data_IF_208524564784
#
_entry.id   IF_208524564784
#
_cell.length_a   1.000
_cell.length_b   1.000
_cell.length_c   1.000
_cell.angle_alpha   90.00
_cell.angle_beta   90.00
_cell.angle_gamma   90.00
#
_symmetry.space_group_name_H-M   'P 1'
#
loop_
_entity.id
_entity.type
_entity.pdbx_description
1 polymer ?
#
# COMPACT_ATOMS: atom_id res chain seq x y z
N UNK A 1 11.52 -1.35 -14.73
CA UNK A 1 11.59 -0.51 -13.49
C UNK A 1 10.09 -0.44 -12.10
N UNK A 2 10.50 0.23 -11.25
CA UNK A 2 9.27 -0.36 -10.65
C UNK A 2 8.50 1.04 -10.38
N UNK A 3 6.87 0.62 -10.30
CA UNK A 3 6.25 1.64 -10.02
C UNK A 3 5.71 1.51 -8.27
N UNK A 4 5.66 2.62 -7.61
CA UNK A 4 5.10 2.43 -5.76
C UNK A 4 3.53 2.83 -6.38
N UNK A 5 2.22 2.38 -6.21
CA UNK A 5 0.93 2.74 -6.69
C UNK A 5 0.00 2.55 -5.23
N UNK A 6 -1.04 2.88 -5.10
CA UNK A 6 -1.71 3.27 -4.39
C UNK A 6 -3.18 2.85 -4.29
N UNK A 7 -3.82 1.60 -4.07
CA UNK A 7 -5.61 0.96 -4.34
C UNK A 7 -6.49 1.96 -2.70
N UNK A 8 -7.32 2.40 -3.20
CA UNK A 8 -8.42 2.27 -2.27
C UNK A 8 -9.21 1.21 -1.57
N UNK A 9 -9.46 0.90 -0.27
CA UNK A 9 -9.44 0.02 0.67
C UNK A 9 -11.38 0.34 1.03
N UNK A 10 -11.95 -1.10 1.24
CA UNK A 10 -13.32 -0.39 2.38
C UNK A 10 -13.24 -0.13 2.88
N UNK A 11 -13.86 0.29 3.78
CA UNK A 11 -13.92 1.09 4.79
C UNK A 11 -13.81 -0.08 6.27
N UNK A 12 -14.91 -0.61 5.62
CA UNK A 12 -15.18 -2.41 6.67
C UNK A 12 -14.20 -2.64 7.09
N UNK A 13 -13.26 -2.36 6.24
CA UNK A 13 -11.67 -2.90 6.37
C UNK A 13 -11.14 -2.75 8.18
N UNK A 14 -11.49 -1.43 8.67
CA UNK A 14 -11.48 -0.89 9.80
C UNK A 14 -11.58 -1.57 11.04
N UNK A 15 -13.26 -2.56 10.89
CA UNK A 15 -14.03 -3.18 11.61
C UNK A 15 -13.68 -4.27 11.43
N UNK A 16 -12.84 -5.22 10.61
CA UNK A 16 -12.51 -5.94 10.40
C UNK A 16 -11.33 -6.59 11.21
N UNK A 17 -11.22 -7.77 11.93
CA UNK A 17 -10.50 -7.96 13.03
C UNK A 17 -9.71 -9.04 12.15
N UNK A 18 -9.83 -9.44 10.60
CA UNK A 18 -8.65 -10.15 10.02
C UNK A 18 -7.91 -9.20 9.07
N UNK A 19 -8.70 -8.11 8.84
CA UNK A 19 -7.95 -6.95 7.45
C UNK A 19 -7.37 -6.33 8.93
N UNK A 20 -7.57 -5.56 10.11
CA UNK A 20 -6.73 -5.17 11.11
C UNK A 20 -5.63 -5.73 11.68
N UNK A 21 -5.42 -7.51 11.99
CA UNK A 21 -4.51 -8.08 11.98
C UNK A 21 -3.53 -7.68 10.63
N UNK A 22 -3.97 -7.76 9.51
CA UNK A 22 -2.67 -7.37 8.28
C UNK A 22 -2.07 -6.23 8.05
N UNK A 23 -2.69 -5.10 9.08
CA UNK A 23 -2.75 -3.93 9.11
C UNK A 23 -1.52 -3.67 10.62
N UNK A 24 -0.26 -3.93 9.82
CA UNK A 24 1.01 -3.97 10.53
C UNK A 24 1.44 -2.72 9.81
N UNK A 25 0.91 -1.70 9.64
CA UNK A 25 1.36 -0.58 9.13
C UNK A 25 1.23 0.83 9.81
N UNK A 26 1.34 1.63 10.69
CA UNK A 26 2.69 2.21 10.75
C UNK A 26 2.78 0.90 11.97
N UNK A 27 3.69 0.69 12.60
CA UNK A 27 4.38 -0.45 13.38
C UNK A 27 3.22 0.29 14.78
N UNK A 28 3.60 -0.36 15.88
CA UNK A 28 3.26 0.27 17.46
C UNK A 28 4.49 0.71 17.97
N UNK A 29 5.29 1.22 17.11
CA UNK A 29 6.53 2.81 17.13
C UNK A 29 5.94 3.63 16.88
N UNK A 30 4.65 4.19 16.26
CA UNK A 30 4.68 5.11 15.62
C UNK A 30 3.33 5.87 16.63
N UNK A 31 2.55 6.76 16.67
CA UNK A 31 1.87 7.35 17.08
C UNK A 31 0.63 6.43 16.73
N UNK A 32 -0.35 6.22 17.09
CA UNK A 32 -1.43 6.17 16.53
C UNK A 32 -2.07 7.46 16.31
N UNK A 33 -2.75 7.46 14.56
CA UNK A 33 -3.42 8.79 14.01
C UNK A 33 -4.71 8.95 14.63
N UNK A 34 -5.50 9.79 14.57
CA UNK A 34 -6.95 10.18 14.66
C UNK A 34 -8.06 9.23 14.73
N UNK A 35 -9.07 9.16 15.21
CA UNK A 35 -9.63 7.73 15.36
C UNK A 35 -11.03 8.28 13.99
N UNK A 36 -10.92 9.68 13.08
CA UNK A 36 -11.49 9.47 11.80
C UNK A 36 -10.77 9.52 11.07
N UNK A 37 -10.71 8.66 9.90
CA UNK A 37 -9.37 8.53 8.80
C UNK A 37 -9.98 8.89 7.80
N UNK A 38 -8.93 9.78 7.06
CA UNK A 38 -10.02 10.10 6.02
C UNK A 38 -9.78 9.24 4.28
N UNK A 39 -9.36 7.63 4.48
CA UNK A 39 -9.36 6.97 4.10
C UNK A 39 -8.60 5.57 4.00
N UNK A 40 -8.96 4.53 3.27
CA UNK A 40 -7.98 3.53 4.13
C UNK A 40 -7.65 2.83 2.65
N UNK A 41 -6.18 3.02 2.20
CA UNK A 41 -5.50 2.60 1.60
C UNK A 41 -4.74 1.26 1.70
N UNK A 42 -3.96 0.85 0.54
CA UNK A 42 -3.27 -0.27 0.29
C UNK A 42 -2.14 0.41 -0.87
N UNK A 43 -0.65 0.51 -0.25
CA UNK A 43 0.26 0.48 -1.09
C UNK A 43 1.17 -0.64 -1.06
N UNK A 44 1.44 -0.64 -2.35
CA UNK A 44 2.07 -1.96 -3.20
C UNK A 44 3.50 -1.02 -4.17
N UNK A 45 4.37 -2.07 -4.99
CA UNK A 45 5.14 -2.02 -5.22
C UNK A 45 4.59 -3.17 -6.88
N UNK A 46 5.12 -2.51 -8.08
CA UNK A 46 4.68 -3.33 -9.61
C UNK A 46 5.69 -3.12 -10.41
N UNK A 47 5.70 -4.14 -11.09
CA UNK A 47 6.71 -3.67 -12.94
C UNK A 47 5.25 -3.43 -13.54
N UNK A 48 4.21 -3.50 -13.54
CA UNK A 48 2.90 -3.10 -14.20
C UNK A 48 1.98 -3.18 -12.95
N UNK A 49 1.19 -1.95 -12.66
CA UNK A 49 0.07 -1.22 -11.95
C UNK A 49 -0.81 -2.01 -11.95
N UNK A 50 -1.47 -1.80 -13.43
CA UNK A 50 -2.61 -2.14 -14.27
C UNK A 50 -2.82 -4.11 -14.37
N UNK A 51 -1.58 -4.75 -14.62
CA UNK A 51 -0.93 -6.25 -14.59
C UNK A 51 -1.47 -6.45 -12.96
N UNK A 52 -1.06 -5.74 -12.28
CA UNK A 52 -0.72 -6.34 -10.42
C UNK A 52 -2.41 -5.89 -10.32
N UNK A 53 -3.07 -5.21 -10.27
CA UNK A 53 -4.32 -4.68 -9.99
C UNK A 53 -5.01 -6.16 -10.51
N UNK A 54 -4.90 -6.77 -11.53
CA UNK A 54 -5.76 -8.13 -12.57
C UNK A 54 -5.39 -9.23 -11.35
N UNK A 55 -4.15 -9.04 -10.60
CA UNK A 55 -3.72 -10.40 -9.77
C UNK A 55 -4.50 -10.08 -8.51
N UNK A 56 -4.61 -8.90 -8.30
CA UNK A 56 -5.25 -8.44 -6.91
C UNK A 56 -6.95 -9.14 -6.76
N UNK A 57 -7.72 -8.93 -7.82
CA UNK A 57 -8.92 -9.11 -8.49
C UNK A 57 -9.16 -10.14 -8.06
N UNK A 58 -8.38 -11.23 -8.56
CA UNK A 58 -8.56 -12.40 -9.40
C UNK A 58 -9.04 -13.02 -10.66
N UNK A 59 -8.90 -11.92 -11.16
CA UNK A 59 -8.78 -12.04 -13.13
C UNK A 59 -7.47 -12.83 -13.14
N UNK A 60 -6.85 -12.73 -12.96
CA UNK A 60 -5.21 -13.54 -13.12
C UNK A 60 -5.19 -14.05 -11.72
N UNK A 61 -5.12 -15.58 -12.23
CA UNK A 61 -4.55 -16.61 -11.09
C UNK A 61 -3.92 -17.60 -11.22
N UNK A 62 -3.17 -17.51 -12.65
CA UNK A 62 -2.02 -18.32 -13.16
C UNK A 62 -0.87 -17.07 -12.85
N UNK A 63 0.36 -18.39 -12.43
CA UNK A 63 1.90 -17.23 -12.10
C UNK A 63 2.04 -17.62 -10.51
N UNK A 64 3.34 -17.30 -10.60
CA UNK A 64 3.67 -17.50 -8.80
C UNK A 64 3.41 -16.34 -8.02
N UNK A 65 3.05 -15.13 -8.92
CA UNK A 65 2.51 -13.88 -8.21
C UNK A 65 1.05 -14.24 -7.65
N UNK A 66 1.09 -13.77 -6.29
CA UNK A 66 -0.46 -13.83 -5.43
C UNK A 66 -0.92 -12.36 -5.10
N UNK A 67 -1.88 -12.70 -4.66
CA UNK A 67 -3.20 -11.31 -4.46
C UNK A 67 -2.25 -10.63 -3.05
N UNK A 68 -2.07 -9.33 -2.84
CA UNK A 68 -2.43 -8.83 -1.74
C UNK A 68 -3.22 -9.69 -0.60
N UNK A 69 -2.49 -10.13 0.55
CA UNK A 69 -3.40 -10.42 1.71
C UNK A 69 -4.81 -9.52 1.55
N UNK A 70 -4.95 -8.77 2.21
CA UNK A 70 -5.88 -7.54 1.93
C UNK A 70 -6.95 -7.48 0.83
N UNK A 71 -6.46 -7.70 -0.29
CA UNK A 71 -6.95 -7.67 -1.84
C UNK A 71 -7.76 -9.07 -1.62
N UNK A 72 -6.75 -10.10 -1.65
CA UNK A 72 -7.59 -11.68 -1.51
C UNK A 72 -9.01 -11.80 -0.28
N UNK A 73 -8.89 -10.32 0.68
CA UNK A 73 -9.69 -10.82 1.44
C UNK A 73 -11.23 -10.36 1.18
N UNK A 74 -11.24 -9.45 -0.55
CA UNK A 74 -12.22 -8.73 -0.54
C UNK A 74 -12.60 -7.11 -0.09
N UNK A 75 -11.56 -6.59 0.05
CA UNK A 75 -11.17 -5.14 0.41
C UNK A 75 -10.74 -4.52 -0.49
N UNK A 76 -10.53 -4.39 -1.27
CA UNK A 76 -10.04 -3.42 -2.37
C UNK A 76 -12.00 -2.86 -2.84
N UNK A 77 -11.58 -1.49 -2.80
CA UNK A 77 -13.05 -0.41 -2.90
C UNK A 77 -13.68 -0.76 -3.93
N UNK A 78 -13.69 -0.68 -5.02
CA UNK A 78 -13.60 -1.87 -6.37
C UNK A 78 -13.04 -2.40 -7.52
N UNK A 79 -13.00 -4.01 -7.00
CA UNK A 79 -12.48 -4.84 -7.53
C UNK A 79 -12.24 -4.82 -9.26
N UNK A 80 -13.36 -4.68 -9.66
CA UNK A 80 -13.76 -4.48 -11.15
C UNK A 80 -13.07 -3.86 -11.92
N UNK A 81 -12.69 -2.65 -11.55
CA UNK A 81 -11.82 -1.28 -11.85
C UNK A 81 -10.57 -0.86 -11.33
N UNK A 82 -9.60 -0.58 -12.09
CA UNK A 82 -8.74 -0.05 -11.34
C UNK A 82 -8.91 1.54 -11.32
N UNK A 83 -9.44 2.13 -12.37
CA UNK A 83 -10.41 3.34 -12.37
C UNK A 83 -10.52 3.56 -11.10
N UNK A 84 -11.76 2.90 -10.99
CA UNK A 84 -12.44 3.65 -9.65
C UNK A 84 -11.76 3.11 -8.18
N UNK A 85 -10.75 1.90 -8.18
CA UNK A 85 -10.18 1.76 -7.43
C UNK A 85 -8.59 2.71 -6.83
N UNK A 86 -7.99 3.03 -7.81
CA UNK A 86 -6.56 3.36 -7.00
C UNK A 86 -6.18 4.28 -8.48
N UNK A 87 -6.91 4.60 -9.60
CA UNK A 87 -5.77 5.25 -10.46
C UNK A 87 -5.58 6.87 -10.00
N UNK A 88 -6.55 7.56 -9.61
CA UNK A 88 -6.48 8.87 -9.21
C UNK A 88 -5.51 8.96 -7.89
N UNK A 89 -5.81 8.35 -6.96
CA UNK A 89 -4.51 7.98 -5.75
C UNK A 89 -3.10 7.51 -6.72
N UNK A 90 -3.16 7.13 -7.41
CA UNK A 90 -1.98 6.39 -8.20
C UNK A 90 -1.25 7.79 -8.88
N UNK A 91 -2.09 8.45 -10.06
CA UNK A 91 -1.91 9.21 -10.08
C UNK A 91 -1.03 10.35 -9.43
N UNK A 92 -1.87 10.45 -8.51
CA UNK A 92 -1.66 11.98 -7.11
C UNK A 92 -0.77 11.48 -6.47
N UNK A 93 -0.16 10.39 -6.04
CA UNK A 93 0.62 9.73 -4.74
C UNK A 93 1.73 8.79 -5.29
N UNK A 94 1.47 8.10 -6.31
CA UNK A 94 2.25 6.89 -6.90
C UNK A 94 3.95 7.77 -7.71
N UNK A 95 4.66 6.80 -7.46
CA UNK A 95 6.34 7.36 -7.91
C UNK A 95 6.25 5.77 -9.03
N UNK A 96 6.49 6.50 -10.21
CA UNK A 96 6.92 6.04 -11.17
C UNK A 96 8.47 5.73 -11.83
N UNK A 97 8.66 4.77 -12.12
CA UNK A 97 9.64 4.60 -12.16
C UNK A 97 10.96 4.62 -11.74
N UNK A 98 10.74 3.82 -10.84
CA UNK A 98 12.04 3.82 -9.55
C UNK A 98 12.73 2.95 -9.87
N UNK A 99 14.06 3.72 -9.81
CA UNK A 99 15.59 3.19 -10.71
C UNK A 99 16.28 2.14 -9.89
N UNK A 100 17.20 1.24 -10.07
CA UNK A 100 17.65 -0.17 -10.20
C UNK A 100 19.26 -0.52 -9.26
N UNK A 101 19.50 0.97 -9.29
CA UNK A 101 21.24 1.17 -8.73
C UNK A 101 21.17 0.79 -7.09
N UNK A 102 20.46 0.31 -6.43
CA UNK A 102 20.83 -0.14 -5.42
C UNK A 102 19.76 -2.08 -4.98
N UNK A 103 20.18 -2.67 -4.59
CA UNK A 103 19.25 -3.63 -4.16
C UNK A 103 17.77 -2.91 -2.90
N UNK A 104 16.92 -3.25 -3.72
CA UNK A 104 15.37 -2.61 -2.80
C UNK A 104 15.20 -1.28 -2.31
N UNK A 105 15.79 -0.25 -3.19
CA UNK A 105 15.07 0.80 -3.12
C UNK A 105 13.83 1.11 -3.35
N UNK A 106 12.92 0.54 -3.88
CA UNK A 106 11.82 0.47 -4.19
C UNK A 106 11.12 0.41 -2.68
N UNK A 107 11.12 -0.96 -1.67
CA UNK A 107 10.43 -1.17 -0.75
C UNK A 107 10.74 0.26 0.40
N UNK A 108 11.66 0.82 0.52
CA UNK A 108 11.85 2.16 0.86
C UNK A 108 10.82 3.44 0.35
N UNK A 109 10.79 3.69 -0.52
CA UNK A 109 10.10 4.63 -1.42
C UNK A 109 8.55 3.78 -0.98
N UNK A 110 8.08 2.65 -1.21
CA UNK A 110 6.53 2.38 -0.92
C UNK A 110 6.62 2.35 0.40
N UNK A 111 7.23 2.42 1.49
CA UNK A 111 7.22 2.48 3.20
C UNK A 111 7.32 3.59 3.35
N UNK A 112 7.51 4.78 2.45
CA UNK A 112 7.84 6.52 3.08
C UNK A 112 7.03 6.56 2.27
N UNK A 113 6.32 6.19 1.46
CA UNK A 113 4.52 7.08 0.89
C UNK A 113 3.95 6.43 1.28
N UNK A 114 3.72 5.30 2.25
CA UNK A 114 2.52 4.85 3.29
C UNK A 114 2.59 5.38 4.58
N UNK A 115 4.01 6.15 5.04
CA UNK A 115 4.05 6.74 5.82
C UNK A 115 3.25 8.30 5.55
N UNK A 116 4.06 9.19 4.90
CA UNK A 116 3.56 10.08 3.85
C UNK A 116 1.93 10.42 4.23
N UNK A 117 1.37 9.12 3.69
CA UNK A 117 -0.25 8.78 3.48
C UNK A 117 -0.76 8.54 5.10
N UNK A 118 0.07 7.85 5.77
CA UNK A 118 -0.33 7.91 7.04
C UNK A 118 -0.23 8.81 8.20
N UNK A 119 0.90 10.02 7.45
CA UNK A 119 0.47 11.15 8.59
C UNK A 119 -0.36 12.23 7.65
N UNK A 120 -0.49 12.29 6.71
CA UNK A 120 -1.63 12.70 6.25
C UNK A 120 -4.10 12.38 6.48
N UNK A 121 -3.00 11.92 7.03
CA UNK A 121 -4.94 11.04 7.90
C UNK A 121 -5.49 9.77 7.20
N UNK A 122 -4.55 8.87 6.37
CA UNK A 122 -4.93 7.67 5.88
C UNK A 122 -4.51 6.57 6.91
N UNK A 123 -5.73 5.05 6.38
CA UNK A 123 -4.94 3.97 7.29
C UNK A 123 -4.30 3.27 5.82
N UNK A 124 -3.25 2.70 6.73
CA UNK A 124 -2.65 2.29 5.04
C UNK A 124 -2.22 0.74 5.68
N UNK A 125 -2.30 -0.32 4.74
CA UNK A 125 -2.01 -1.45 4.77
C UNK A 125 -0.64 -1.62 3.30
N UNK A 126 0.04 -2.62 3.66
CA UNK A 126 0.88 -2.98 2.41
C UNK A 126 2.69 -2.82 2.59
N UNK A 127 2.64 -1.89 2.91
CA UNK A 127 4.51 -1.54 3.15
C UNK A 127 5.05 -2.51 4.04
N UNK A 128 6.15 -3.41 2.98
CA UNK A 128 6.87 -4.32 3.57
C UNK A 128 8.08 -3.87 4.60
N UNK A 129 8.08 -3.10 4.26
CA UNK A 129 10.28 -2.77 4.74
C UNK A 129 9.78 -1.92 6.31
N UNK A 130 8.74 -1.57 6.79
CA UNK A 130 8.21 -0.73 8.23
C UNK A 130 8.85 -1.80 9.23
N UNK A 131 9.16 -3.13 9.80
CA UNK A 131 9.49 -3.68 10.23
C UNK A 131 11.50 -3.26 10.57
N UNK A 132 11.84 -3.14 9.56
CA UNK A 132 13.57 -2.60 9.90
C UNK A 132 13.33 -1.41 10.39
N UNK A 133 14.05 -1.34 11.60
CA UNK A 133 14.78 0.02 12.62
C UNK A 133 15.18 1.01 11.27
N UNK A 134 14.99 2.01 11.32
CA UNK A 134 15.44 3.40 10.59
C UNK A 134 15.16 2.98 8.61
N UNK A 135 13.69 2.86 9.02
CA UNK A 135 13.14 2.35 7.15
C UNK A 135 12.80 3.81 6.56
N UNK A 136 12.94 5.01 7.64
CA UNK A 136 13.11 6.17 7.01
C UNK A 136 14.31 7.18 7.62
N UNK A 137 15.60 6.18 7.66
CA UNK A 137 16.41 6.46 7.95
C UNK A 137 17.02 7.25 9.39
N UNK A 138 18.19 7.34 10.13
CA UNK A 138 18.23 7.98 10.92
C UNK A 138 18.67 9.90 10.57
N UNK A 139 17.96 10.49 10.67
CA UNK A 139 18.10 12.00 9.86
C UNK A 139 16.49 12.35 9.64
N UNK A 140 16.11 13.16 10.37
CA UNK A 140 14.73 13.85 10.38
C UNK A 140 14.08 14.14 9.14
N UNK A 141 13.57 13.18 8.39
CA UNK A 141 11.95 13.11 7.22
C UNK A 141 11.37 14.41 8.13
N UNK A 142 12.06 15.78 7.81
CA UNK A 142 11.18 16.92 8.53
C UNK A 142 11.14 17.46 6.99
#
# INVERSE_FOLDING_TARGET
>A
TKDVYVLELKKEAKSNLSALALRKFPSSKYPEINDEPKGFVYVGVADDVKHRFLVHNGTITSGKSKPAKIARRGFLKDPTSFENCGEELTEKYGIRQIGWQQSKQYEKVESWLGYALYKSGYWVWGPHRHEKEDFLGIGDFI
#
